data_IF_834915531629
#
_entry.id   IF_834915531629
#
_cell.length_a   1.000
_cell.length_b   1.000
_cell.length_c   1.000
_cell.angle_alpha   90.00
_cell.angle_beta   90.00
_cell.angle_gamma   90.00
#
_symmetry.space_group_name_H-M   'P 1'
#
loop_
_entity.id
_entity.type
_entity.pdbx_description
1 polymer ?
#
# COMPACT_ATOMS: atom_id res chain seq x y z
N UNK A 1 2.67 -24.57 29.87
CA UNK A 1 1.45 -23.37 29.70
C UNK A 1 1.21 -23.06 27.99
N UNK A 2 0.20 -23.81 27.74
CA UNK A 2 -0.19 -23.54 26.35
C UNK A 2 -1.03 -22.23 25.63
N UNK A 3 0.22 -21.12 25.93
CA UNK A 3 -0.88 -19.50 25.29
C UNK A 3 -1.60 -20.13 24.66
N UNK A 4 -3.17 -19.39 25.31
CA UNK A 4 -4.50 -19.55 24.25
C UNK A 4 -3.96 -18.49 23.19
N UNK A 5 -3.91 -18.86 21.66
CA UNK A 5 -3.55 -18.31 20.64
C UNK A 5 -4.75 -17.62 20.36
N UNK A 6 -5.09 -16.31 20.63
CA UNK A 6 -6.15 -15.65 19.93
C UNK A 6 -6.44 -14.76 18.69
N UNK A 7 -7.60 -14.63 18.07
CA UNK A 7 -7.40 -14.06 16.66
C UNK A 7 -6.66 -12.54 16.88
N UNK A 8 -7.13 -11.39 18.54
CA UNK A 8 -6.52 -10.23 18.42
C UNK A 8 -4.50 -10.56 18.83
N UNK A 9 -4.17 -11.50 19.49
CA UNK A 9 -3.00 -11.93 19.07
C UNK A 9 -2.51 -12.12 18.10
N UNK A 10 -2.94 -12.98 17.22
CA UNK A 10 -2.66 -13.10 15.49
C UNK A 10 -2.70 -11.78 14.98
N UNK A 11 -3.39 -11.07 15.11
CA UNK A 11 -3.57 -9.33 14.50
C UNK A 11 -2.80 -8.85 14.85
N UNK A 12 -2.42 -8.63 16.03
CA UNK A 12 -1.45 -7.97 16.61
C UNK A 12 0.02 -8.50 16.25
N UNK A 13 0.24 -9.87 16.02
CA UNK A 13 1.59 -9.93 15.49
C UNK A 13 1.82 -10.12 14.31
N UNK A 14 1.21 -9.97 13.15
CA UNK A 14 0.43 -9.84 11.90
C UNK A 14 0.92 -7.98 11.91
N UNK A 15 0.28 -7.27 12.08
CA UNK A 15 0.51 -5.98 11.85
C UNK A 15 1.84 -5.31 12.49
N UNK A 16 2.54 -6.08 13.59
CA UNK A 16 4.07 -6.00 14.24
C UNK A 16 4.69 -6.50 12.71
N UNK A 17 4.47 -7.37 12.18
CA UNK A 17 5.53 -7.71 11.55
C UNK A 17 5.81 -7.09 10.02
N UNK A 18 4.21 -7.05 9.73
CA UNK A 18 4.17 -5.86 8.30
C UNK A 18 4.74 -4.79 8.72
N UNK A 19 5.08 -4.02 9.67
CA UNK A 19 5.47 -2.78 9.93
C UNK A 19 7.15 -3.20 9.78
N UNK A 20 7.72 -3.61 10.18
CA UNK A 20 9.38 -4.27 9.38
C UNK A 20 9.57 -3.30 8.32
N UNK A 21 10.63 -3.00 7.61
CA UNK A 21 10.75 -2.22 6.22
C UNK A 21 10.52 -3.67 5.23
N UNK A 22 11.45 -4.55 5.71
CA UNK A 22 11.75 -5.88 4.49
C UNK A 22 10.18 -5.90 4.53
N UNK A 23 9.56 -7.07 5.49
CA UNK A 23 7.73 -7.35 4.96
C UNK A 23 6.97 -6.07 4.69
N UNK A 24 7.45 -5.45 4.94
CA UNK A 24 6.45 -3.77 3.98
C UNK A 24 6.89 -3.86 2.82
N UNK A 25 8.14 -3.80 2.27
CA UNK A 25 8.44 -4.49 1.01
C UNK A 25 7.94 -5.32 0.33
N UNK A 26 7.96 -6.79 0.85
CA UNK A 26 7.10 -7.63 0.58
C UNK A 26 5.61 -7.67 0.00
N UNK A 27 5.13 -6.99 0.95
CA UNK A 27 3.58 -6.63 1.15
C UNK A 27 3.22 -5.68 -0.01
N UNK A 28 3.76 -4.78 -0.16
CA UNK A 28 4.07 -3.70 -1.30
C UNK A 28 4.57 -4.09 -2.67
N UNK A 29 5.13 -5.13 -2.63
CA UNK A 29 6.15 -5.79 -3.98
C UNK A 29 4.69 -7.05 -4.20
N UNK A 30 4.04 -7.55 -3.36
CA UNK A 30 2.62 -8.27 -3.89
C UNK A 30 1.59 -7.60 -4.25
N UNK A 31 1.33 -6.30 -3.73
CA UNK A 31 0.33 -5.45 -3.99
C UNK A 31 0.77 -5.30 -5.30
N UNK A 32 2.45 -4.60 -5.94
CA UNK A 32 2.21 -4.33 -7.10
C UNK A 32 2.45 -5.58 -8.15
N UNK A 33 2.74 -6.62 -7.63
CA UNK A 33 2.81 -8.09 -8.53
C UNK A 33 1.11 -8.67 -8.72
N UNK A 34 0.31 -8.31 -7.77
CA UNK A 34 -1.09 -8.34 -8.33
C UNK A 34 -1.91 -7.70 -9.29
N UNK A 35 -1.33 -5.88 -9.49
CA UNK A 35 -2.00 -5.42 -10.39
C UNK A 35 -1.33 -5.88 -11.58
N UNK A 36 0.08 -6.29 -11.71
CA UNK A 36 0.15 -6.61 -13.05
C UNK A 36 -0.24 -8.18 -13.29
N UNK A 37 -0.58 -8.91 -12.57
CA UNK A 37 -1.60 -9.91 -12.65
C UNK A 37 -2.93 -9.22 -13.14
N UNK A 38 -3.49 -8.40 -12.42
CA UNK A 38 -4.87 -7.88 -13.20
C UNK A 38 -4.46 -7.12 -14.70
N UNK A 39 -3.53 -6.93 -15.05
CA UNK A 39 -3.37 -6.54 -16.20
C UNK A 39 -2.91 -7.41 -17.33
N UNK A 40 -2.18 -8.59 -16.79
CA UNK A 40 -1.37 -9.42 -17.68
C UNK A 40 -2.51 -10.52 -17.73
N UNK A 41 -3.42 -10.81 -16.56
CA UNK A 41 -4.45 -12.35 -16.73
C UNK A 41 -2.98 -13.61 -16.17
N UNK A 42 -2.24 -13.35 -15.66
CA UNK A 42 -1.05 -14.29 -15.21
C UNK A 42 -1.42 -15.02 -14.23
N UNK A 43 -1.99 -16.16 -14.03
CA UNK A 43 -1.66 -17.26 -13.00
C UNK A 43 -0.46 -17.10 -12.36
N UNK A 44 0.48 -17.10 -12.79
CA UNK A 44 2.16 -16.99 -12.75
C UNK A 44 2.30 -16.13 -11.89
N UNK A 45 1.61 -14.70 -12.12
CA UNK A 45 2.12 -13.71 -11.46
C UNK A 45 0.97 -13.44 -10.53
N UNK A 46 -0.12 -14.12 -10.75
CA UNK A 46 -1.00 -14.47 -9.05
C UNK A 46 -0.01 -15.42 -8.03
N UNK A 47 0.36 -16.23 -8.86
CA UNK A 47 0.96 -16.80 -7.52
C UNK A 47 2.17 -16.49 -6.81
N UNK A 48 3.06 -15.62 -7.50
CA UNK A 48 4.50 -15.09 -7.18
C UNK A 48 4.00 -14.04 -6.49
N UNK A 49 2.99 -13.13 -6.54
CA UNK A 49 2.20 -11.92 -5.64
C UNK A 49 1.72 -12.59 -4.51
N UNK A 50 1.12 -13.57 -4.57
CA UNK A 50 0.52 -14.43 -3.44
C UNK A 50 1.57 -14.81 -2.42
N UNK A 51 2.77 -15.49 -2.91
CA UNK A 51 3.92 -15.83 -2.26
C UNK A 51 4.79 -14.99 -1.83
N UNK A 52 4.92 -13.81 -2.41
CA UNK A 52 5.59 -12.05 -1.84
C UNK A 52 4.52 -11.49 -0.81
N UNK A 53 3.28 -11.38 -0.67
CA UNK A 53 2.51 -11.15 -0.30
C UNK A 53 2.46 -11.91 1.41
N UNK A 54 2.25 -13.34 1.30
CA UNK A 54 2.30 -14.40 2.35
C UNK A 54 3.86 -14.53 3.05
N UNK A 55 5.08 -14.17 2.45
CA UNK A 55 6.59 -13.94 2.93
C UNK A 55 6.35 -12.67 3.96
N UNK A 56 5.55 -11.95 3.97
CA UNK A 56 5.54 -10.50 4.55
C UNK A 56 5.34 -10.57 5.94
N UNK A 57 4.35 -11.84 5.95
CA UNK A 57 4.09 -12.60 7.17
C UNK A 57 4.69 -13.31 8.65
N UNK A 58 5.99 -13.46 7.78
CA UNK A 58 6.85 -14.36 8.60
C UNK A 58 7.82 -13.42 9.31
N UNK A 59 8.81 -13.95 10.09
CA UNK A 59 9.80 -13.36 10.51
C UNK A 59 11.18 -13.83 10.05
N UNK A 60 11.85 -13.15 9.45
CA UNK A 60 12.54 -13.09 8.08
C UNK A 60 13.82 -12.54 8.52
N UNK A 61 14.53 -13.52 8.73
CA UNK A 61 16.18 -12.91 9.27
C UNK A 61 16.78 -12.65 8.40
N UNK A 62 16.31 -11.41 7.56
CA UNK A 62 17.34 -10.41 6.52
C UNK A 62 18.23 -9.43 6.93
N UNK A 63 19.02 -9.11 6.77
CA UNK A 63 19.87 -7.84 7.05
C UNK A 63 19.45 -6.60 6.60
N UNK A 64 19.92 -5.81 7.96
CA UNK A 64 19.64 -4.23 8.11
C UNK A 64 19.56 -3.81 6.53
N UNK A 65 18.06 -2.81 5.93
CA UNK A 65 18.22 -2.76 4.60
C UNK A 65 19.33 -0.98 4.93
N UNK A 66 20.14 -0.92 3.22
CA UNK A 66 21.12 0.31 4.19
C UNK A 66 20.14 1.42 3.75
N UNK A 67 20.52 2.68 4.06
CA UNK A 67 19.96 3.64 4.28
C UNK A 67 20.10 4.05 3.01
N UNK A 68 18.96 4.43 2.17
CA UNK A 68 18.68 4.85 1.02
C UNK A 68 17.17 5.55 0.74
N UNK A 69 17.03 6.07 -0.07
CA UNK A 69 15.85 6.69 -0.81
C UNK A 69 14.34 5.76 -1.03
N UNK A 70 14.86 4.18 -1.04
CA UNK A 70 13.68 3.50 -0.96
C UNK A 70 13.66 3.32 0.83
N UNK A 71 14.55 3.23 1.68
CA UNK A 71 14.37 2.75 3.11
C UNK A 71 13.57 4.31 3.68
N UNK A 72 13.84 5.02 3.36
CA UNK A 72 13.15 6.71 3.96
C UNK A 72 11.97 6.68 3.27
N UNK A 73 11.58 6.36 1.85
CA UNK A 73 9.91 5.88 1.67
C UNK A 73 8.77 5.00 2.51
N UNK A 74 9.66 3.61 2.74
CA UNK A 74 9.12 2.68 3.43
C UNK A 74 9.03 3.23 4.89
N UNK A 75 9.79 3.45 5.74
CA UNK A 75 9.46 4.27 6.99
C UNK A 75 8.54 5.28 6.74
N UNK A 76 8.39 6.22 6.03
CA UNK A 76 7.06 7.29 6.24
C UNK A 76 5.95 6.61 5.96
N UNK A 77 5.91 5.46 4.79
CA UNK A 77 5.06 4.91 4.66
C UNK A 77 4.45 4.06 6.01
N UNK A 78 5.26 3.83 6.51
CA UNK A 78 4.94 2.88 7.45
C UNK A 78 4.38 3.69 8.83
N UNK A 79 5.01 4.68 8.73
CA UNK A 79 4.77 5.97 10.00
C UNK A 79 3.60 6.80 9.39
N UNK A 80 3.04 6.86 8.11
CA UNK A 80 1.68 7.40 7.83
C UNK A 80 0.84 6.22 8.09
N UNK A 81 0.98 4.87 8.32
CA UNK A 81 0.15 3.95 8.09
C UNK A 81 -0.29 3.76 9.23
N UNK A 82 0.32 3.76 10.57
CA UNK A 82 0.69 3.88 12.45
C UNK A 82 -0.43 4.88 12.28
N UNK A 83 -0.52 6.12 11.96
CA UNK A 83 -0.57 7.77 12.39
C UNK A 83 -1.77 7.27 12.03
N UNK A 84 -2.20 7.06 10.48
CA UNK A 84 -3.95 6.39 9.71
C UNK A 84 -4.58 5.33 10.74
N UNK A 85 -4.04 4.35 11.29
CA UNK A 85 -4.51 3.84 12.13
C UNK A 85 -5.01 4.32 13.35
N UNK A 86 -4.49 4.70 13.92
CA UNK A 86 -4.45 5.21 15.14
C UNK A 86 -5.08 6.53 15.32
N UNK A 87 -5.39 7.49 14.25
CA UNK A 87 -6.45 8.45 14.22
C UNK A 87 -7.90 8.38 14.56
N UNK A 88 -8.70 8.91 15.57
CA UNK A 88 -9.82 8.85 15.68
C UNK A 88 -10.74 8.77 13.92
N UNK A 89 -12.04 7.91 13.73
CA UNK A 89 -12.93 7.21 12.99
C UNK A 89 -13.52 9.20 13.17
N UNK A 90 -13.18 9.60 12.64
CA UNK A 90 -14.33 11.07 12.20
C UNK A 90 -14.66 11.46 10.59
N UNK A 91 -15.56 12.32 10.44
CA UNK A 91 -16.24 12.35 9.17
C UNK A 91 -15.20 12.64 7.96
N UNK A 92 -13.99 13.42 8.50
CA UNK A 92 -12.92 14.20 7.57
C UNK A 92 -12.21 12.50 7.42
N UNK A 93 -11.70 11.36 7.99
CA UNK A 93 -10.74 10.06 8.10
C UNK A 93 -12.17 9.49 6.91
N UNK A 94 -13.18 9.08 7.14
CA UNK A 94 -14.56 8.36 6.72
C UNK A 94 -14.22 8.77 5.04
N UNK A 95 -14.76 9.89 4.90
CA UNK A 95 -14.73 10.95 3.44
C UNK A 95 -13.09 10.04 2.91
N UNK A 96 -12.14 10.38 3.48
CA UNK A 96 -10.95 9.93 3.00
C UNK A 96 -10.93 8.57 2.04
N UNK A 97 -11.12 7.49 3.58
CA UNK A 97 -11.24 6.51 3.32
C UNK A 97 -12.19 5.88 2.13
N UNK A 98 -13.29 6.57 2.11
CA UNK A 98 -14.47 6.32 0.63
C UNK A 98 -13.78 6.33 -0.19
N UNK A 99 -13.05 7.48 -0.66
CA UNK A 99 -12.71 7.85 -1.71
C UNK A 99 -11.00 7.35 -1.79
N UNK A 100 -10.34 6.82 -0.94
CA UNK A 100 -9.42 6.02 -1.64
C UNK A 100 -9.96 4.53 -2.10
N UNK A 101 -11.31 3.91 -1.13
CA UNK A 101 -11.39 2.84 -1.43
C UNK A 101 -12.45 3.00 -3.20
N UNK A 102 -12.85 4.29 -3.43
CA UNK A 102 -13.69 4.39 -4.71
C UNK A 102 -12.64 4.09 -5.76
N UNK A 103 -11.04 4.91 -5.67
CA UNK A 103 -10.34 5.52 -6.51
C UNK A 103 -9.64 4.03 -6.91
N UNK A 104 -9.29 2.83 -5.70
CA UNK A 104 -8.95 1.68 -5.94
C UNK A 104 -10.00 0.43 -6.44
N UNK A 105 -11.34 0.86 -6.15
CA UNK A 105 -12.68 0.05 -6.91
C UNK A 105 -12.03 0.21 -8.18
N UNK A 106 -12.28 1.46 -8.87
CA UNK A 106 -11.87 1.96 -10.08
C UNK A 106 -10.66 1.47 -11.14
N UNK A 107 -9.77 1.85 -9.86
CA UNK A 107 -8.16 1.26 -10.82
C UNK A 107 -7.89 -0.02 -11.15
N UNK A 108 -8.56 -1.08 -10.13
CA UNK A 108 -9.18 -2.70 -10.13
C UNK A 108 -9.95 -2.84 -11.03
N UNK A 109 -10.64 -2.44 -11.59
CA UNK A 109 -11.63 -2.31 -12.93
C UNK A 109 -10.82 -2.20 -14.18
N UNK A 110 -10.25 -1.14 -14.17
CA UNK A 110 -9.44 -0.28 -15.05
C UNK A 110 -8.42 -1.07 -15.56
N UNK A 111 -7.68 -1.77 -14.34
CA UNK A 111 -6.36 -3.16 -14.97
C UNK A 111 -6.92 -4.14 -15.32
N UNK A 112 -8.35 -4.38 -14.89
CA UNK A 112 -9.04 -5.74 -15.42
C UNK A 112 -9.50 -5.77 -16.72
N UNK A 113 -10.15 -4.69 -17.01
CA UNK A 113 -10.32 -4.69 -18.63
C UNK A 113 -9.53 -3.77 -19.43
N UNK A 114 -8.43 -3.76 -19.01
CA UNK A 114 -7.21 -3.15 -19.82
C UNK A 114 -7.50 -1.91 -20.31
N UNK A 115 -8.05 -1.13 -19.78
CA UNK A 115 -8.70 0.53 -20.19
C UNK A 115 -7.43 1.67 -20.08
N UNK A 116 -6.76 1.35 -20.75
CA UNK A 116 -5.51 2.35 -20.46
C UNK A 116 -5.36 3.61 -20.50
N UNK A 117 -6.52 4.01 -21.08
CA UNK A 117 -7.30 5.78 -21.17
C UNK A 117 -7.56 6.01 -19.60
N UNK A 118 -8.82 5.04 -19.17
CA UNK A 118 -9.01 5.41 -17.47
C UNK A 118 -7.75 5.71 -16.41
N UNK A 119 -6.26 4.32 -16.88
CA UNK A 119 -5.29 4.18 -16.31
C UNK A 119 -4.42 6.00 -16.32
N UNK A 120 -4.51 6.20 -17.31
CA UNK A 120 -3.93 7.37 -17.66
C UNK A 120 -4.33 8.25 -17.07
N UNK A 121 -6.00 8.62 -17.51
CA UNK A 121 -6.79 9.58 -16.47
C UNK A 121 -6.46 9.69 -14.62
N UNK A 122 -5.99 8.16 -14.21
CA UNK A 122 -5.59 8.35 -12.98
C UNK A 122 -4.64 8.90 -12.24
N UNK A 123 -3.33 8.39 -13.64
CA UNK A 123 -2.46 9.38 -13.62
C UNK A 123 -1.55 10.47 -13.62
N UNK A 124 -2.98 11.45 -14.35
CA UNK A 124 -2.80 12.31 -14.82
C UNK A 124 -3.54 13.12 -13.72
N UNK A 125 -4.20 12.95 -12.89
CA UNK A 125 -4.80 13.23 -12.12
C UNK A 125 -4.20 13.55 -10.97
N UNK A 126 -3.55 11.92 -10.59
CA UNK A 126 -2.26 12.15 -9.79
C UNK A 126 -1.29 12.90 -9.62
N UNK A 127 -0.49 13.12 -10.95
CA UNK A 127 0.07 14.66 -11.46
C UNK A 127 -0.37 15.62 -11.45
N UNK A 128 -1.60 16.11 -11.59
CA UNK A 128 -1.99 17.28 -10.99
C UNK A 128 -2.13 17.71 -9.77
N UNK A 129 -2.59 16.91 -9.31
CA UNK A 129 -2.24 16.90 -7.42
C UNK A 129 -1.27 17.01 -6.99
N UNK A 130 -0.17 16.05 -7.64
CA UNK A 130 1.21 16.54 -6.63
C UNK A 130 1.44 18.13 -7.40
N UNK A 131 1.45 18.71 -8.88
CA UNK A 131 1.77 19.95 -9.25
C UNK A 131 1.08 21.41 -8.52
N UNK A 132 -0.35 20.82 -8.30
CA UNK A 132 -0.96 21.59 -7.08
C UNK A 132 -0.01 21.96 -5.78
N UNK A 133 -0.07 20.59 -5.18
CA UNK A 133 0.50 21.18 -3.87
C UNK A 133 1.90 21.67 -4.22
N UNK A 134 3.12 21.53 -5.08
CA UNK A 134 3.97 22.45 -4.98
C UNK A 134 3.92 23.39 -5.45
N UNK A 135 2.51 23.98 -6.17
CA UNK A 135 2.26 25.48 -6.11
C UNK A 135 2.17 25.96 -4.94
N UNK A 136 0.93 25.46 -4.25
CA UNK A 136 0.81 25.70 -3.04
C UNK A 136 1.60 25.57 -2.03
N UNK A 137 2.55 25.10 -1.63
CA UNK A 137 3.78 25.20 -0.78
C UNK A 137 4.57 25.97 -1.47
N UNK A 138 4.68 26.64 -2.59
CA UNK A 138 5.47 27.75 -3.50
C UNK A 138 4.94 29.06 -3.24
N UNK A 139 3.52 28.93 -2.91
CA UNK A 139 3.00 30.28 -2.46
C UNK A 139 2.03 30.87 -3.68
N UNK A 140 1.80 29.79 -4.62
CA UNK A 140 1.10 30.47 -5.53
C UNK A 140 -0.35 29.80 -5.53
N UNK A 141 -1.38 30.16 -5.36
CA UNK A 141 -2.70 29.99 -5.56
C UNK A 141 -3.34 29.37 -6.99
N UNK A 142 -3.42 28.62 -6.87
CA UNK A 142 -4.09 28.04 -8.59
C UNK A 142 -5.73 28.04 -8.32
#
# INVERSE_FOLDING_TARGET
MTMTVTPSHLLTLALTRHRRPWNWTLHFMGLVGFALTMAAHSSLLFAASLVLFGAGFFDLNLPEIPENRWIRFVSSAVEWEKNWVAAPWNWYKIRRFIICLFITGITLWALWTRDLAVLALIVAFGYLLHVRRENIDGGIDP
#
